data_IF_855601330645
#
_entry.id   IF_855601330645
#
_cell.length_a   1.000
_cell.length_b   1.000
_cell.length_c   1.000
_cell.angle_alpha   90.00
_cell.angle_beta   90.00
_cell.angle_gamma   90.00
#
_symmetry.space_group_name_H-M   'P 1'
#
loop_
_entity.id
_entity.type
_entity.pdbx_description
1 polymer ?
#
# COMPACT_ATOMS: atom_id res chain seq x y z
N UNK A 1 9.05 12.92 37.39
CA UNK A 1 10.53 12.69 37.86
C UNK A 1 10.62 13.72 37.46
N UNK A 2 11.50 14.83 38.40
CA UNK A 2 11.82 15.93 38.52
C UNK A 2 13.13 16.74 37.76
N UNK A 3 13.32 16.31 36.18
CA UNK A 3 14.23 16.30 35.33
C UNK A 3 14.92 17.88 35.87
N UNK A 4 14.33 18.58 36.02
CA UNK A 4 15.10 20.16 36.75
C UNK A 4 16.18 20.08 37.91
N UNK A 5 16.04 19.24 38.49
CA UNK A 5 16.64 19.37 39.97
C UNK A 5 18.11 18.85 39.81
N UNK A 6 18.34 17.68 38.69
CA UNK A 6 19.27 16.89 38.56
C UNK A 6 20.65 17.62 38.37
N UNK A 7 19.77 18.18 36.93
CA UNK A 7 20.90 18.79 35.95
C UNK A 7 21.58 20.04 36.95
N UNK A 8 21.00 20.83 37.82
CA UNK A 8 21.34 21.66 38.65
C UNK A 8 22.53 21.10 39.87
N UNK A 9 22.46 20.42 40.36
CA UNK A 9 23.05 19.50 40.81
C UNK A 9 24.29 19.07 40.55
N UNK A 10 24.11 18.69 38.88
CA UNK A 10 25.21 17.77 38.12
C UNK A 10 26.31 19.20 37.94
N UNK A 11 25.60 20.38 37.51
CA UNK A 11 26.49 21.58 36.93
C UNK A 11 27.06 22.03 38.10
N UNK A 12 27.07 21.72 39.74
CA UNK A 12 27.64 22.67 40.58
C UNK A 12 28.99 21.10 40.97
N UNK A 13 28.31 20.10 40.76
CA UNK A 13 29.35 19.24 41.00
C UNK A 13 30.41 19.03 39.48
N UNK A 14 30.07 19.06 38.81
CA UNK A 14 30.89 19.15 37.66
C UNK A 14 32.11 20.28 37.75
N UNK A 15 31.31 21.91 38.32
CA UNK A 15 32.15 22.69 38.01
C UNK A 15 33.10 22.94 39.38
N UNK A 16 32.98 22.06 40.43
CA UNK A 16 33.90 21.17 41.65
C UNK A 16 34.95 20.57 41.12
N UNK A 17 34.64 19.80 40.44
CA UNK A 17 35.69 18.84 39.97
C UNK A 17 36.54 19.54 39.03
N UNK A 18 35.95 20.16 38.26
CA UNK A 18 36.90 21.23 37.06
C UNK A 18 38.27 21.97 37.93
N UNK A 19 37.75 22.72 39.02
CA UNK A 19 38.22 23.19 39.84
C UNK A 19 40.06 22.68 40.55
N UNK A 20 39.23 21.75 40.95
CA UNK A 20 39.97 20.12 41.54
C UNK A 20 40.77 20.01 41.09
N UNK A 21 40.23 19.21 39.59
CA UNK A 21 41.61 18.45 38.63
C UNK A 21 42.24 19.49 38.10
N UNK A 22 42.12 20.84 37.97
CA UNK A 22 42.94 22.32 37.17
C UNK A 22 44.22 22.22 38.63
N UNK A 23 43.64 22.36 40.03
CA UNK A 23 44.41 22.22 40.99
C UNK A 23 45.26 21.40 41.14
N UNK A 24 44.90 19.92 41.07
CA UNK A 24 45.73 19.13 40.89
C UNK A 24 46.67 19.19 39.68
N UNK A 25 46.53 19.34 38.77
CA UNK A 25 47.17 19.65 37.68
C UNK A 25 48.51 20.50 37.61
N UNK A 26 48.12 21.69 38.12
CA UNK A 26 49.10 22.90 38.51
C UNK A 26 49.97 22.42 39.79
N UNK A 27 49.61 21.13 40.72
CA UNK A 27 50.15 21.05 41.60
C UNK A 27 51.23 20.21 41.31
N UNK A 28 51.49 18.98 40.12
CA UNK A 28 52.27 18.28 39.58
C UNK A 28 53.97 18.78 38.89
N UNK A 29 54.95 18.34 38.93
CA UNK A 29 56.11 18.54 38.29
C UNK A 29 56.00 18.55 36.50
N UNK A 30 56.72 19.28 36.32
CA UNK A 30 56.34 19.56 34.31
C UNK A 30 57.13 18.64 33.71
N UNK A 31 57.39 17.83 34.16
CA UNK A 31 57.89 16.08 33.18
C UNK A 31 56.19 15.54 33.43
N UNK A 32 55.48 16.11 34.68
CA UNK A 32 54.13 14.81 34.63
C UNK A 32 52.90 15.13 34.17
N UNK A 33 53.61 16.54 34.16
CA UNK A 33 52.11 17.13 33.21
C UNK A 33 52.48 16.94 31.81
N UNK A 34 53.62 16.69 31.08
CA UNK A 34 53.78 16.42 29.65
C UNK A 34 53.37 15.15 29.65
N UNK A 35 53.45 13.92 30.06
CA UNK A 35 53.27 12.61 30.32
C UNK A 35 51.01 12.60 30.19
N UNK A 36 51.08 13.54 30.44
CA UNK A 36 49.65 13.27 30.40
C UNK A 36 48.99 14.33 29.67
N UNK A 37 49.53 15.23 29.04
CA UNK A 37 49.36 16.22 27.84
C UNK A 37 49.69 14.87 26.40
N UNK A 38 50.70 14.03 26.52
CA UNK A 38 50.44 12.91 25.93
C UNK A 38 49.73 11.67 25.76
N UNK A 39 48.81 11.63 26.58
CA UNK A 39 47.82 10.82 27.63
C UNK A 39 46.64 11.48 26.53
N UNK A 40 46.47 12.54 26.93
CA UNK A 40 45.04 13.64 26.23
C UNK A 40 44.58 13.63 28.12
N UNK A 41 45.01 13.70 28.95
CA UNK A 41 44.34 14.09 30.24
C UNK A 41 44.99 15.56 30.10
N UNK A 42 45.43 16.21 30.08
CA UNK A 42 45.65 17.93 30.51
C UNK A 42 44.32 18.02 31.07
N UNK A 43 42.98 17.99 30.27
CA UNK A 43 42.05 18.68 30.46
C UNK A 43 40.70 17.38 31.62
N UNK A 44 40.21 18.62 32.08
CA UNK A 44 39.27 17.49 32.77
C UNK A 44 37.90 17.26 31.98
N UNK A 45 37.73 15.92 32.21
CA UNK A 45 36.88 15.17 31.19
C UNK A 45 35.76 15.61 32.02
N UNK A 46 34.66 16.32 31.60
CA UNK A 46 33.53 16.89 31.96
C UNK A 46 32.38 16.18 30.24
N UNK A 47 31.88 15.04 30.27
CA UNK A 47 31.10 14.68 29.34
C UNK A 47 29.79 15.52 29.88
N UNK A 48 29.57 16.94 29.13
CA UNK A 48 27.80 17.32 29.24
C UNK A 48 27.00 16.34 28.46
N UNK A 49 27.18 14.86 27.88
CA UNK A 49 26.56 14.32 27.06
C UNK A 49 26.53 13.20 27.90
N UNK A 50 25.69 12.43 28.60
CA UNK A 50 25.53 11.00 28.76
C UNK A 50 25.40 10.23 27.50
N UNK A 51 25.87 8.80 27.69
CA UNK A 51 25.35 7.69 27.29
C UNK A 51 24.47 8.27 25.77
N UNK A 52 23.72 9.23 25.24
CA UNK A 52 22.29 9.81 24.55
C UNK A 52 22.65 10.52 23.56
N UNK A 53 23.56 10.29 22.77
CA UNK A 53 23.63 11.32 21.37
C UNK A 53 23.90 12.35 21.99
N UNK A 54 25.28 12.97 21.31
CA UNK A 54 26.26 14.90 21.44
C UNK A 54 25.19 15.27 20.06
N UNK A 55 24.66 14.67 18.88
CA UNK A 55 24.18 15.17 18.01
C UNK A 55 23.59 13.80 17.11
N UNK A 56 21.94 14.69 17.82
CA UNK A 56 21.06 13.81 17.23
C UNK A 56 20.85 12.02 17.36
N UNK A 57 19.72 11.43 17.94
CA UNK A 57 19.38 10.05 17.73
C UNK A 57 19.45 9.67 16.31
N UNK A 58 19.37 7.87 16.63
CA UNK A 58 19.48 7.27 15.20
C UNK A 58 18.10 7.50 14.27
N UNK A 59 17.02 7.77 15.20
CA UNK A 59 15.96 8.38 14.54
C UNK A 59 15.55 9.39 14.04
N UNK A 60 16.85 10.53 14.38
CA UNK A 60 16.95 11.92 13.72
C UNK A 60 17.73 11.88 12.42
N UNK A 61 17.74 10.69 11.95
CA UNK A 61 18.82 10.50 10.56
C UNK A 61 17.88 10.52 9.89
N UNK A 62 18.52 10.89 8.18
CA UNK A 62 18.16 10.59 7.09
C UNK A 62 17.28 9.73 6.65
N UNK A 63 18.25 8.52 6.87
CA UNK A 63 17.86 7.13 6.58
C UNK A 63 16.57 6.28 7.49
N UNK A 64 16.41 7.00 8.88
CA UNK A 64 15.45 6.56 9.61
C UNK A 64 14.41 7.42 9.56
N UNK A 65 14.14 8.16 8.47
CA UNK A 65 13.05 9.18 8.55
C UNK A 65 12.12 8.18 7.96
N UNK A 66 11.23 7.92 8.69
CA UNK A 66 9.69 7.22 8.27
C UNK A 66 9.60 7.90 6.46
N UNK A 67 9.59 6.62 5.71
CA UNK A 67 9.83 7.13 4.03
C UNK A 67 7.92 7.45 3.99
N UNK A 68 7.87 8.57 3.33
CA UNK A 68 6.29 9.42 3.11
C UNK A 68 5.19 8.01 3.06
N UNK A 69 4.18 7.78 4.13
CA UNK A 69 3.55 6.77 4.70
C UNK A 69 2.77 6.39 2.58
N UNK A 70 3.03 5.27 1.92
CA UNK A 70 2.60 5.03 1.06
C UNK A 70 0.65 5.26 0.92
N UNK A 71 0.30 5.36 2.06
CA UNK A 71 -1.25 5.55 1.89
C UNK A 71 -1.57 7.02 1.97
N UNK A 72 -0.60 7.96 2.30
CA UNK A 72 -0.12 9.35 2.89
C UNK A 72 0.38 10.38 1.44
N UNK A 73 1.19 9.27 0.54
CA UNK A 73 1.26 9.80 -0.95
C UNK A 73 0.51 10.35 -2.08
N UNK A 74 -0.29 11.03 -1.98
CA UNK A 74 -1.43 11.35 -3.17
C UNK A 74 -0.85 10.36 -3.92
N UNK A 75 -2.24 9.29 -3.97
CA UNK A 75 -2.12 8.72 -5.59
C UNK A 75 -2.13 9.68 -6.42
N UNK A 76 -0.92 9.30 -7.56
CA UNK A 76 -0.84 10.66 -8.98
C UNK A 76 -2.62 10.74 -9.29
N UNK A 77 -3.34 11.76 -9.07
CA UNK A 77 -4.21 12.27 -9.57
C UNK A 77 -4.01 11.20 -10.88
N UNK A 78 -5.36 10.55 -11.04
CA UNK A 78 -5.26 10.05 -12.55
C UNK A 78 -5.20 11.52 -13.57
N UNK A 79 -4.20 11.67 -14.43
CA UNK A 79 -4.30 13.04 -15.25
C UNK A 79 -5.28 12.36 -15.54
N UNK A 80 -5.84 13.88 -15.35
CA UNK A 80 -7.49 13.87 -15.63
C UNK A 80 -7.08 14.77 -17.55
N UNK A 81 -7.12 13.40 -18.23
CA UNK A 81 -7.28 13.80 -19.64
C UNK A 81 -8.56 14.58 -20.19
N UNK A 82 -8.55 16.10 -19.38
CA UNK A 82 -9.42 16.63 -19.77
C UNK A 82 -9.59 16.82 -21.70
N UNK A 83 -9.65 15.51 -22.08
CA UNK A 83 -10.53 14.93 -23.42
C UNK A 83 -11.70 15.67 -22.84
N UNK A 84 -12.29 16.73 -22.87
CA UNK A 84 -14.13 17.58 -23.65
C UNK A 84 -14.55 16.26 -24.22
N UNK A 85 -15.22 15.72 -23.51
CA UNK A 85 -16.32 13.94 -24.03
C UNK A 85 -16.97 14.62 -25.07
N UNK A 86 -16.63 14.24 -26.44
CA UNK A 86 -17.41 14.68 -27.27
C UNK A 86 -18.89 14.15 -27.10
N UNK A 87 -19.69 14.77 -27.20
CA UNK A 87 -21.20 14.65 -26.80
C UNK A 87 -21.71 13.78 -27.81
N UNK A 88 -21.53 13.66 -29.31
CA UNK A 88 -21.58 12.47 -29.98
C UNK A 88 -20.92 11.36 -29.62
N UNK A 89 -19.86 11.20 -28.69
CA UNK A 89 -19.32 10.00 -28.51
C UNK A 89 -20.20 9.58 -27.08
N UNK A 90 -20.30 10.15 -26.43
CA UNK A 90 -21.23 10.00 -25.19
C UNK A 90 -22.83 9.48 -25.83
N UNK A 91 -23.50 9.90 -26.58
CA UNK A 91 -24.81 9.97 -27.47
C UNK A 91 -24.12 8.20 -28.12
N UNK A 92 -23.38 8.40 -28.70
CA UNK A 92 -23.21 6.78 -29.27
C UNK A 92 -23.39 5.42 -28.84
N UNK A 93 -22.23 5.89 -27.57
CA UNK A 93 -22.65 5.13 -25.81
C UNK A 93 -23.46 4.36 -25.57
N UNK A 94 -24.51 5.76 -25.28
CA UNK A 94 -26.01 5.44 -24.53
C UNK A 94 -26.98 4.84 -25.82
N UNK A 95 -26.65 5.53 -26.88
CA UNK A 95 -27.51 4.41 -27.84
C UNK A 95 -26.98 2.91 -28.21
N UNK A 96 -25.83 2.89 -28.27
CA UNK A 96 -25.29 1.15 -28.00
C UNK A 96 -26.03 0.40 -27.17
N UNK A 97 -25.67 1.08 -26.24
CA UNK A 97 -26.45 0.25 -24.61
C UNK A 97 -28.04 0.14 -24.96
N UNK A 98 -28.72 1.25 -24.83
CA UNK A 98 -30.31 1.20 -25.23
C UNK A 98 -30.64 0.37 -26.66
N UNK A 99 -29.71 0.46 -27.23
CA UNK A 99 -29.90 -1.12 -28.26
C UNK A 99 -30.08 -2.08 -27.92
N UNK A 100 -28.91 -2.36 -27.25
CA UNK A 100 -28.79 -3.72 -26.34
C UNK A 100 -29.73 -4.18 -25.59
N UNK A 101 -30.54 -3.15 -24.78
CA UNK A 101 -31.26 -3.42 -24.02
C UNK A 101 -32.91 -3.96 -24.59
N UNK A 102 -32.88 -3.07 -25.67
CA UNK A 102 -34.30 -3.33 -26.32
C UNK A 102 -34.12 -4.80 -27.61
N UNK A 103 -32.69 -4.99 -27.50
CA UNK A 103 -32.75 -6.28 -28.85
C UNK A 103 -33.00 -7.26 -28.16
N UNK A 104 -32.91 -7.59 -26.73
CA UNK A 104 -33.16 -8.25 -26.01
C UNK A 104 -34.30 -9.13 -25.75
N UNK A 105 -35.06 -10.19 -25.49
CA UNK A 105 -36.55 -10.57 -25.11
C UNK A 105 -36.34 -10.58 -23.75
N UNK A 106 -35.28 -10.53 -22.63
CA UNK A 106 -35.61 -10.26 -21.34
C UNK A 106 -34.67 -8.67 -21.33
N UNK A 107 -35.26 -8.09 -20.85
CA UNK A 107 -34.50 -6.42 -20.85
C UNK A 107 -34.35 -5.85 -19.14
N UNK A 108 -35.07 -6.28 -18.46
CA UNK A 108 -34.55 -6.30 -17.41
C UNK A 108 -33.29 -7.17 -16.96
N UNK A 109 -33.31 -8.39 -17.40
CA UNK A 109 -32.19 -9.25 -17.16
C UNK A 109 -30.76 -8.68 -17.91
N UNK A 110 -31.30 -7.91 -19.26
CA UNK A 110 -30.20 -7.44 -19.82
C UNK A 110 -29.69 -5.99 -19.14
N UNK A 111 -30.72 -5.44 -18.69
CA UNK A 111 -30.20 -3.96 -18.27
C UNK A 111 -29.47 -4.42 -16.54
N UNK A 112 -30.14 -5.00 -15.81
CA UNK A 112 -29.26 -5.56 -14.27
C UNK A 112 -27.28 -6.33 -14.98
N UNK A 113 -27.64 -6.92 -16.47
CA UNK A 113 -26.00 -7.46 -16.35
C UNK A 113 -25.69 -6.15 -16.93
N UNK A 114 -26.00 -5.05 -17.51
CA UNK A 114 -25.15 -4.30 -18.34
C UNK A 114 -24.90 -3.29 -16.52
N UNK A 115 -25.62 -3.09 -15.75
CA UNK A 115 -25.15 -2.44 -14.79
C UNK A 115 -23.98 -2.72 -14.07
N UNK A 116 -24.21 -3.89 -14.00
CA UNK A 116 -23.13 -4.87 -13.28
C UNK A 116 -21.99 -5.07 -13.88
N UNK A 117 -21.84 -5.14 -15.38
CA UNK A 117 -20.27 -4.93 -15.88
C UNK A 117 -19.96 -3.31 -16.29
N UNK A 118 -20.81 -2.78 -16.66
CA UNK A 118 -20.08 -1.39 -16.33
C UNK A 118 -20.28 -0.80 -15.26
N UNK A 119 -20.55 -0.88 -14.31
CA UNK A 119 -20.32 -0.33 -13.19
C UNK A 119 -21.18 1.01 -12.43
N UNK A 120 -22.01 1.34 -13.83
CA UNK A 120 -22.85 2.70 -13.93
C UNK A 120 -23.90 2.54 -12.87
N UNK A 121 -24.35 2.13 -12.65
CA UNK A 121 -26.20 1.65 -11.69
C UNK A 121 -25.54 0.49 -11.28
N UNK A 122 -24.35 0.31 -10.44
CA UNK A 122 -24.05 -1.24 -9.10
C UNK A 122 -24.88 -0.81 -8.20
N UNK A 123 -25.85 -1.75 -8.01
CA UNK A 123 -26.92 -1.57 -6.63
C UNK A 123 -26.65 -2.71 -5.78
N UNK A 124 -25.25 -3.00 -5.72
CA UNK A 124 -24.71 -3.84 -4.87
C UNK A 124 -24.65 -5.50 -5.27
N UNK A 125 -25.82 -5.59 -6.15
CA UNK A 125 -26.16 -6.58 -6.76
C UNK A 125 -25.46 -7.82 -7.04
N UNK A 126 -25.13 -9.06 -6.54
CA UNK A 126 -23.95 -10.09 -7.08
C UNK A 126 -24.77 -11.13 -8.17
N UNK A 127 -24.09 -11.56 -9.03
CA UNK A 127 -24.49 -12.11 -10.24
C UNK A 127 -25.69 -13.46 -9.41
N UNK A 128 -25.77 -13.90 -8.30
CA UNK A 128 -26.18 -14.94 -7.39
C UNK A 128 -27.52 -13.81 -7.59
N UNK A 129 -27.94 -13.05 -6.93
CA UNK A 129 -28.76 -12.32 -6.39
C UNK A 129 -29.57 -12.02 -7.68
N UNK A 130 -28.68 -11.70 -8.71
CA UNK A 130 -29.35 -11.60 -10.11
C UNK A 130 -29.99 -12.90 -10.51
N UNK A 131 -29.49 -13.98 -10.60
CA UNK A 131 -29.95 -15.41 -10.85
C UNK A 131 -30.99 -15.90 -10.31
N UNK A 132 -31.16 -15.65 -8.77
CA UNK A 132 -32.45 -15.81 -7.90
C UNK A 132 -33.19 -15.07 -8.52
N UNK A 133 -33.67 -13.41 -8.78
CA UNK A 133 -34.77 -12.76 -9.37
C UNK A 133 -34.84 -13.30 -10.82
N UNK A 134 -34.29 -13.68 -11.26
CA UNK A 134 -34.33 -13.97 -12.62
C UNK A 134 -35.15 -15.33 -13.45
N UNK A 135 -34.90 -16.48 -11.86
CA UNK A 135 -35.01 -17.90 -12.01
C UNK A 135 -33.94 -18.45 -13.11
N UNK A 136 -33.06 -18.03 -12.93
CA UNK A 136 -31.97 -18.50 -14.03
C UNK A 136 -30.55 -19.18 -13.14
N UNK A 137 -29.37 -19.86 -13.59
CA UNK A 137 -28.60 -20.00 -13.41
C UNK A 137 -27.16 -19.29 -12.64
N UNK A 138 -26.86 -19.01 -11.92
CA UNK A 138 -25.64 -18.05 -11.97
C UNK A 138 -24.59 -18.39 -13.18
N UNK A 139 -24.31 -19.65 -13.51
CA UNK A 139 -23.84 -19.11 -14.50
C UNK A 139 -23.78 -18.59 -16.29
N UNK A 140 -25.07 -18.79 -16.21
CA UNK A 140 -26.03 -18.36 -17.27
C UNK A 140 -25.76 -16.77 -16.87
N UNK A 141 -26.10 -15.83 -15.85
CA UNK A 141 -25.78 -14.98 -15.59
C UNK A 141 -24.55 -14.53 -16.02
N UNK A 142 -23.45 -15.89 -15.45
CA UNK A 142 -21.89 -14.94 -15.49
C UNK A 142 -21.59 -15.05 -17.14
N UNK A 143 -21.81 -16.07 -17.76
CA UNK A 143 -21.63 -15.93 -19.65
C UNK A 143 -22.62 -14.56 -19.92
N UNK A 144 -23.91 -14.26 -19.60
CA UNK A 144 -24.42 -13.22 -20.33
C UNK A 144 -23.68 -11.68 -19.89
N UNK A 145 -22.79 -11.65 -18.48
CA UNK A 145 -22.08 -10.77 -18.09
C UNK A 145 -20.70 -10.49 -18.62
N UNK A 146 -20.28 -11.87 -19.65
CA UNK A 146 -19.02 -11.73 -20.27
C UNK A 146 -19.65 -11.34 -21.47
N UNK A 147 -20.46 -11.41 -22.50
CA UNK A 147 -20.88 -11.02 -23.62
C UNK A 147 -20.84 -9.96 -24.06
N UNK A 148 -22.00 -9.17 -22.52
CA UNK A 148 -22.12 -7.97 -22.75
C UNK A 148 -20.64 -7.07 -22.22
N UNK A 149 -19.72 -7.87 -21.95
CA UNK A 149 -18.11 -7.12 -21.80
C UNK A 149 -18.00 -6.79 -22.98
N UNK A 150 -17.54 -7.80 -23.81
CA UNK A 150 -17.50 -8.28 -24.77
C UNK A 150 -18.27 -6.92 -26.01
N UNK A 151 -18.91 -7.07 -25.78
CA UNK A 151 -19.80 -6.22 -27.10
C UNK A 151 -19.99 -4.83 -26.67
N UNK A 152 -19.91 -4.59 -25.67
CA UNK A 152 -19.46 -2.81 -25.25
C UNK A 152 -17.92 -2.47 -25.31
N UNK A 153 -17.26 -3.73 -25.64
CA UNK A 153 -15.60 -3.31 -25.25
C UNK A 153 -15.29 -2.78 -24.28
N UNK A 154 -15.75 -3.34 -23.13
CA UNK A 154 -15.74 -2.55 -21.27
C UNK A 154 -14.89 -3.94 -20.44
N UNK A 155 -13.33 -2.66 -19.96
CA UNK A 155 -12.81 -3.50 -19.30
C UNK A 155 -13.19 -4.42 -18.27
N UNK A 156 -13.47 -5.42 -17.93
CA UNK A 156 -14.25 -6.44 -16.44
C UNK A 156 -14.30 -5.71 -15.61
N UNK A 157 -15.12 -5.28 -14.80
CA UNK A 157 -15.93 -4.53 -14.01
C UNK A 157 -14.91 -5.19 -12.40
N UNK A 158 -15.50 -4.72 -11.07
CA UNK A 158 -14.73 -5.22 -10.19
C UNK A 158 -15.34 -6.39 -9.43
N UNK A 159 -17.03 -6.45 -9.90
CA UNK A 159 -17.63 -7.35 -9.58
C UNK A 159 -17.35 -8.59 -10.63
N UNK A 160 -16.58 -8.85 -11.64
CA UNK A 160 -16.28 -10.04 -12.17
C UNK A 160 -14.56 -10.11 -12.52
N UNK A 161 -14.85 -11.58 -12.68
CA UNK A 161 -13.53 -12.25 -12.54
C UNK A 161 -12.46 -10.93 -13.73
N UNK A 162 -11.40 -11.00 -13.08
CA UNK A 162 -10.21 -10.25 -14.70
C UNK A 162 -10.27 -11.38 -15.79
N UNK A 163 -9.89 -10.79 -16.45
CA UNK A 163 -9.48 -11.50 -17.74
C UNK A 163 -8.32 -12.66 -17.36
N UNK A 164 -6.90 -11.97 -16.77
CA UNK A 164 -5.90 -13.26 -16.53
C UNK A 164 -6.33 -14.40 -15.99
N UNK A 165 -7.42 -14.25 -14.67
CA UNK A 165 -7.94 -15.04 -14.04
C UNK A 165 -8.91 -15.69 -14.88
N UNK A 166 -9.57 -15.34 -15.30
CA UNK A 166 -10.12 -16.24 -16.41
C UNK A 166 -9.62 -17.49 -17.47
N UNK A 167 -8.29 -16.80 -18.05
CA UNK A 167 -7.53 -17.51 -18.74
C UNK A 167 -6.93 -18.47 -17.70
N UNK A 168 -7.09 -18.33 -16.56
CA UNK A 168 -5.75 -19.42 -15.44
C UNK A 168 -7.02 -20.18 -15.57
N UNK A 169 -8.12 -20.22 -15.44
CA UNK A 169 -9.27 -21.13 -14.64
C UNK A 169 -9.68 -22.05 -15.83
N UNK A 170 -9.83 -21.64 -16.75
CA UNK A 170 -10.31 -21.96 -18.38
C UNK A 170 -9.06 -22.67 -18.61
N UNK A 171 -7.89 -22.86 -18.22
CA UNK A 171 -6.77 -23.88 -18.63
C UNK A 171 -6.69 -24.77 -17.32
N UNK A 172 -6.87 -24.47 -16.16
CA UNK A 172 -7.19 -25.13 -15.52
C UNK A 172 -8.59 -26.43 -15.58
N UNK A 173 -9.32 -25.86 -15.83
CA UNK A 173 -10.80 -26.69 -16.22
C UNK A 173 -10.34 -27.99 -17.38
N UNK A 174 -10.11 -27.42 -18.38
CA UNK A 174 -9.22 -28.27 -19.68
C UNK A 174 -8.10 -29.39 -18.83
N UNK A 175 -7.75 -29.04 -18.20
CA UNK A 175 -6.48 -29.88 -17.54
C UNK A 175 -7.70 -30.95 -16.45
N UNK A 176 -8.28 -30.55 -15.89
CA UNK A 176 -9.25 -31.35 -14.82
C UNK A 176 -9.78 -32.44 -15.94
N UNK A 177 -10.63 -32.06 -16.90
CA UNK A 177 -11.44 -32.44 -17.92
C UNK A 177 -10.36 -34.08 -19.01
N UNK A 178 -9.28 -32.96 -19.14
CA UNK A 178 -8.46 -34.33 -19.77
C UNK A 178 -8.58 -35.02 -19.16
N UNK A 179 -7.99 -35.02 -17.64
CA UNK A 179 -7.56 -35.71 -17.01
C UNK A 179 -8.68 -36.89 -16.05
N UNK A 180 -9.75 -37.05 -16.02
CA UNK A 180 -10.79 -37.27 -16.27
C UNK A 180 -11.48 -38.29 -17.42
N UNK A 181 -10.95 -37.94 -18.47
CA UNK A 181 -10.73 -38.35 -20.22
C UNK A 181 -9.94 -39.83 -20.08
N UNK A 182 -8.81 -39.59 -19.41
CA UNK A 182 -8.09 -40.88 -19.85
C UNK A 182 -8.18 -41.67 -19.05
N UNK A 183 -8.86 -42.94 -19.30
CA UNK A 183 -8.88 -44.28 -18.31
C UNK A 183 -7.82 -44.28 -17.41
N UNK A 184 -7.69 -44.57 -16.05
CA UNK A 184 -7.10 -45.42 -15.66
C UNK A 184 -6.64 -46.49 -16.28
N UNK A 185 -5.77 -47.09 -17.10
CA UNK A 185 -5.40 -47.90 -17.66
C UNK A 185 -4.05 -48.55 -16.63
N UNK A 186 -4.83 -49.23 -15.36
CA UNK A 186 -3.56 -49.90 -14.26
C UNK A 186 -3.86 -51.73 -15.08
N UNK A 187 -2.59 -51.38 -16.03
CA UNK A 187 -2.30 -52.69 -16.14
C UNK A 187 -2.03 -53.50 -14.99
N UNK A 188 -2.36 -54.68 -14.98
CA UNK A 188 -2.06 -55.82 -14.06
C UNK A 188 -1.43 -57.28 -14.85
#
# INVERSE_FOLDING_TARGET
MNSGDYSKKQSVRDAEYQREYKAWIESLPPAERRKLEVQGLAAPCIAHHGNGSAKGDAADSPLMREGADPAVMPEPEPETDDETCDAEIVWASLRRVLGEILCHDNARLTAECIALVSGLSYTGSSMTEIAERHGITRAAVSKRCVELTELLDLKPSRAMRSLTARKRYRAARIRSTRSHELPQTSES
#
